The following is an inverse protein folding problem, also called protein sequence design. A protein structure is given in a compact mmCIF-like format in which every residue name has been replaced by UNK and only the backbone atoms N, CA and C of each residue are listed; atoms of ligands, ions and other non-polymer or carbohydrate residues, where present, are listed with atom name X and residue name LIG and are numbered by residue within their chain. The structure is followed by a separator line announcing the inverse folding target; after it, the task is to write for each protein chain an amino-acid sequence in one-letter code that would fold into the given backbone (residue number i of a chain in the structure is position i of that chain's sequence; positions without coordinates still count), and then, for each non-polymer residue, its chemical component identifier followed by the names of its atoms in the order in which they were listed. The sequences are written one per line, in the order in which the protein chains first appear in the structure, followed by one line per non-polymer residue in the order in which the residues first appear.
data_IF_167228634756
#
_entry.id   IF_167228634756
#
_cell.length_a   1.000
_cell.length_b   1.000
_cell.length_c   1.000
_cell.angle_alpha   90.00
_cell.angle_beta   90.00
_cell.angle_gamma   90.00
#
_symmetry.space_group_name_H-M   'P 1'
#
loop_
_entity.id
_entity.type
_entity.pdbx_description
1 polymer ?
#
# COMPACT_ATOMS: atom_id res chain seq x y z
N UNK A 1 -47.95 -19.47 -8.82
CA UNK A 1 -47.65 -18.73 -7.84
C UNK A 1 -46.73 -17.92 -8.16
N UNK A 2 -46.55 -16.86 -7.87
CA UNK A 2 -45.37 -15.55 -8.85
C UNK A 2 -44.85 -15.39 -7.75
N UNK A 3 -43.39 -15.72 -8.29
CA UNK A 3 -42.06 -15.49 -7.34
C UNK A 3 -42.01 -14.06 -7.78
N UNK A 4 -42.33 -13.21 -6.37
CA UNK A 4 -42.14 -11.96 -6.50
C UNK A 4 -40.69 -11.09 -6.05
N UNK A 5 -39.84 -11.32 -6.50
CA UNK A 5 -38.55 -10.39 -6.67
C UNK A 5 -38.83 -9.62 -7.39
N UNK A 6 -39.91 -8.65 -7.12
CA UNK A 6 -39.89 -7.47 -8.09
C UNK A 6 -38.06 -6.21 -7.85
N UNK A 7 -37.56 -6.80 -8.37
CA UNK A 7 -36.43 -5.76 -8.42
C UNK A 7 -35.22 -5.66 -6.87
N UNK A 8 -34.49 -5.35 -7.42
CA UNK A 8 -33.44 -4.83 -6.56
C UNK A 8 -33.86 -3.54 -6.14
N UNK A 9 -34.54 -2.27 -7.38
CA UNK A 9 -35.20 -1.23 -7.37
C UNK A 9 -35.94 -1.09 -6.12
N UNK A 10 -37.05 -1.72 -5.80
CA UNK A 10 -37.93 -1.26 -4.51
C UNK A 10 -37.15 -1.57 -3.41
N UNK A 11 -35.89 -2.51 -3.54
CA UNK A 11 -35.15 -2.14 -2.04
C UNK A 11 -34.41 -0.72 -2.37
N UNK A 12 -34.22 0.02 -3.08
CA UNK A 12 -33.07 1.23 -2.89
C UNK A 12 -34.53 2.17 -2.70
N UNK A 13 -35.50 1.85 -3.21
CA UNK A 13 -36.84 2.80 -3.14
C UNK A 13 -37.75 2.50 -2.10
N UNK A 14 -37.55 1.88 -1.08
CA UNK A 14 -38.17 1.54 -0.15
C UNK A 14 -38.43 2.79 0.67
N UNK A 15 -39.37 3.76 0.71
CA UNK A 15 -39.59 4.89 1.67
C UNK A 15 -38.51 5.88 1.64
N UNK A 16 -37.57 6.26 0.94
CA UNK A 16 -36.55 7.15 1.10
C UNK A 16 -35.33 6.90 1.25
N UNK A 17 -34.71 5.94 2.51
CA UNK A 17 -34.03 5.10 3.01
C UNK A 17 -32.75 4.89 2.44
N UNK A 18 -33.25 4.57 1.04
CA UNK A 18 -31.72 3.99 0.23
C UNK A 18 -30.40 4.39 0.17
N UNK A 19 -30.50 5.55 0.13
CA UNK A 19 -29.46 6.89 0.43
C UNK A 19 -28.08 6.54 1.50
N UNK A 20 -29.39 6.34 2.87
CA UNK A 20 -28.74 5.80 4.04
C UNK A 20 -27.61 4.39 4.30
N UNK A 21 -28.63 3.90 3.13
CA UNK A 21 -27.66 1.92 3.52
C UNK A 21 -26.83 2.05 2.52
N UNK A 22 -26.94 2.84 1.61
CA UNK A 22 -25.40 2.67 0.37
C UNK A 22 -24.43 3.75 1.22
N UNK A 23 -25.23 4.65 1.96
CA UNK A 23 -23.75 5.63 2.28
C UNK A 23 -22.97 5.02 3.75
N UNK A 24 -23.79 4.25 4.73
CA UNK A 24 -23.54 2.84 5.47
C UNK A 24 -22.59 2.15 5.02
N UNK A 25 -22.89 1.75 3.58
CA UNK A 25 -21.99 0.31 2.82
C UNK A 25 -20.56 1.09 2.48
N UNK A 26 -20.87 2.16 1.77
CA UNK A 26 -19.42 3.27 1.16
C UNK A 26 -18.92 3.38 2.75
N UNK A 27 -19.08 3.95 3.88
CA UNK A 27 -18.57 4.29 5.02
C UNK A 27 -17.63 3.46 5.14
N UNK A 28 -18.34 1.87 5.49
CA UNK A 28 -18.08 0.72 5.66
C UNK A 28 -16.51 -0.01 4.61
N UNK A 29 -16.91 0.25 3.73
CA UNK A 29 -15.91 -0.34 2.38
C UNK A 29 -14.93 0.84 2.52
N UNK A 30 -15.20 1.85 2.24
CA UNK A 30 -14.01 3.31 2.62
C UNK A 30 -13.23 2.71 3.79
N UNK A 31 -13.53 2.71 5.38
CA UNK A 31 -12.76 2.07 6.31
C UNK A 31 -12.07 0.71 6.00
N UNK A 32 -12.65 -0.35 5.44
CA UNK A 32 -11.98 -1.38 5.33
C UNK A 32 -11.17 -1.48 4.46
N UNK A 33 -11.11 -0.34 3.40
CA UNK A 33 -9.79 -0.06 2.05
C UNK A 33 -8.75 0.74 2.87
N UNK A 34 -9.33 1.89 3.48
CA UNK A 34 -8.69 2.29 3.97
C UNK A 34 -7.44 1.66 5.00
N UNK A 35 -8.22 0.88 6.31
CA UNK A 35 -7.34 -0.53 6.38
C UNK A 35 -6.76 -1.12 6.40
N UNK A 36 -6.90 -1.35 4.89
CA UNK A 36 -6.24 -2.45 4.01
C UNK A 36 -4.81 -1.38 3.26
N UNK A 37 -5.05 -0.48 2.86
CA UNK A 37 -4.67 0.67 2.16
C UNK A 37 -3.11 0.95 3.03
N UNK A 38 -3.01 1.50 4.25
CA UNK A 38 -2.55 1.79 5.26
C UNK A 38 -1.19 1.11 5.03
N UNK A 39 -1.32 -0.41 5.52
CA UNK A 39 -0.12 -1.26 5.29
C UNK A 39 0.36 -1.47 4.18
N UNK A 40 -0.56 -1.21 3.20
CA UNK A 40 0.23 -1.54 1.66
C UNK A 40 1.21 -0.23 1.68
N UNK A 41 0.87 1.33 1.76
CA UNK A 41 1.39 2.00 1.41
C UNK A 41 2.64 2.30 2.32
N UNK A 42 2.35 1.76 3.67
CA UNK A 42 3.68 1.55 4.65
C UNK A 42 5.00 0.87 3.76
N UNK A 43 4.37 -0.64 3.46
CA UNK A 43 4.93 -1.04 2.81
C UNK A 43 5.76 -0.58 1.39
N UNK A 44 5.04 -0.12 0.98
CA UNK A 44 6.29 0.82 -0.48
C UNK A 44 6.86 1.47 0.30
N UNK A 45 6.66 2.12 1.50
CA UNK A 45 7.76 3.39 1.69
C UNK A 45 8.84 2.72 1.90
N UNK A 46 8.95 2.23 3.29
CA UNK A 46 9.61 0.91 3.81
C UNK A 46 10.61 0.10 2.37
N UNK A 47 9.80 -0.20 1.68
CA UNK A 47 10.56 -0.77 0.03
C UNK A 47 11.35 0.35 -0.33
N UNK A 48 11.20 1.65 -0.26
CA UNK A 48 11.42 2.58 -1.54
C UNK A 48 12.88 3.03 -0.04
N UNK A 49 12.80 3.37 1.03
CA UNK A 49 13.64 3.33 1.63
C UNK A 49 15.17 2.83 1.89
N UNK A 50 14.48 1.10 1.80
CA UNK A 50 15.77 0.07 1.67
C UNK A 50 16.49 0.08 0.23
N UNK A 51 15.67 0.44 -0.99
CA UNK A 51 16.61 0.71 -1.80
C UNK A 51 17.31 1.79 -1.81
N UNK A 52 16.97 3.07 -0.99
CA UNK A 52 18.28 3.98 -0.99
C UNK A 52 18.87 3.88 -0.27
N UNK A 53 18.71 2.91 0.27
CA UNK A 53 20.29 2.57 2.08
C UNK A 53 21.12 1.63 0.94
N UNK A 54 20.60 0.89 0.21
CA UNK A 54 21.13 -0.54 -0.66
C UNK A 54 22.49 0.19 -1.35
N UNK A 55 21.10 1.41 -2.39
CA UNK A 55 22.82 2.39 -3.12
C UNK A 55 23.54 2.85 -2.25
N UNK A 56 23.60 3.15 -1.14
CA UNK A 56 24.85 3.74 -0.20
C UNK A 56 25.27 3.33 0.18
N UNK A 57 25.21 1.61 0.37
CA UNK A 57 25.94 0.59 0.91
C UNK A 57 27.14 0.16 -0.43
N UNK A 58 26.69 0.08 -1.35
CA UNK A 58 27.26 -0.30 -3.02
C UNK A 58 28.16 0.85 -2.77
N UNK A 59 28.53 1.51 -2.49
CA UNK A 59 28.83 3.02 -3.07
C UNK A 59 30.28 2.89 -1.69
N UNK A 60 29.86 3.16 -0.63
CA UNK A 60 30.80 2.93 0.69
C UNK A 60 31.47 1.71 0.33
N UNK A 61 31.29 0.38 -0.14
CA UNK A 61 31.76 -0.83 -0.35
C UNK A 61 32.84 -0.89 -1.40
N UNK A 62 32.48 0.31 -2.41
CA UNK A 62 33.90 0.55 -3.23
C UNK A 62 34.64 1.41 -3.07
N UNK A 63 34.34 2.18 -2.17
CA UNK A 63 35.35 3.14 -1.24
C UNK A 63 36.33 2.37 -0.64
N UNK A 64 35.33 1.77 -0.05
CA UNK A 64 36.31 0.95 1.35
C UNK A 64 37.36 -0.04 0.75
N UNK A 65 37.19 -1.08 -0.59
CA UNK A 65 37.36 -1.53 -1.57
C UNK A 65 38.99 -1.35 -2.33
N UNK A 66 38.68 0.21 -2.48
CA UNK A 66 39.68 0.93 -3.06
C UNK A 66 40.67 1.24 -2.25
N UNK A 67 40.20 1.53 -0.98
CA UNK A 67 41.64 1.88 0.34
C UNK A 67 41.94 1.04 0.62
N UNK A 68 41.59 -0.06 0.97
CA UNK A 68 42.23 -1.66 1.49
C UNK A 68 43.09 -1.63 -0.05
N UNK A 69 42.63 -1.19 -1.22
CA UNK A 69 43.97 -1.89 -2.12
C UNK A 69 45.00 -1.03 -2.10
N UNK A 70 44.61 1.13 -1.96
CA UNK A 70 45.64 1.24 -2.12
C UNK A 70 46.69 1.26 -0.75
N UNK A 71 46.12 0.78 0.03
CA UNK A 71 46.91 0.50 1.40
C UNK A 71 47.76 -0.78 0.83
N UNK A 72 47.37 -1.85 0.79
CA UNK A 72 48.17 -2.76 0.31
C UNK A 72 49.14 -2.77 -0.69
N UNK A 73 48.58 -1.99 -1.74
CA UNK A 73 50.00 -1.09 -2.82
C UNK A 73 50.69 -0.49 -2.67
N UNK A 74 49.98 0.59 -1.44
CA UNK A 74 51.67 1.66 -0.75
C UNK A 74 52.70 1.01 0.44
N UNK A 75 52.27 -0.15 0.55
CA UNK A 75 53.05 -0.79 1.65
C UNK A 75 54.42 -1.78 1.37
N UNK A 76 54.10 -2.17 -0.29
CA UNK A 76 55.13 -2.76 -0.58
C UNK A 76 55.69 -2.68 -1.72
#
# INVERSE_FOLDING_TARGET
MIFRFDSLQDFLQMSGHGPYVWSAYAVSIAVMLWLVASPLRRRRQILADVQRQQRREALRQSEDAVDDNYVAENRS
#
